data_IF_592673960766
#
_entry.id   IF_592673960766
#
_cell.length_a   1.000
_cell.length_b   1.000
_cell.length_c   1.000
_cell.angle_alpha   90.00
_cell.angle_beta   90.00
_cell.angle_gamma   90.00
#
_symmetry.space_group_name_H-M   'P 1'
#
loop_
_entity.id
_entity.type
_entity.pdbx_description
1 polymer ?
#
# COMPACT_ATOMS: atom_id res chain seq x y z
N UNK A 1 42.74 -23.18 5.58
CA UNK A 1 43.11 -21.70 4.44
C UNK A 1 42.07 -20.85 4.17
N UNK A 2 42.71 -19.86 4.80
CA UNK A 2 41.84 -18.39 4.86
C UNK A 2 41.76 -17.38 3.92
N UNK A 3 40.79 -17.02 2.90
CA UNK A 3 40.86 -16.30 2.19
C UNK A 3 40.26 -15.17 2.46
N UNK A 4 40.68 -14.23 1.55
CA UNK A 4 40.87 -12.50 1.74
C UNK A 4 40.17 -11.81 0.59
N UNK A 5 39.18 -11.45 0.56
CA UNK A 5 38.76 -11.38 -0.52
C UNK A 5 39.00 -8.87 0.07
N UNK A 6 39.77 -8.30 -0.78
CA UNK A 6 40.51 -7.11 -0.42
C UNK A 6 40.05 -6.40 -1.59
N UNK A 7 39.30 -4.92 -1.34
CA UNK A 7 38.76 -4.04 -2.58
C UNK A 7 39.21 -2.66 -2.31
N UNK A 8 39.85 -2.90 -3.20
CA UNK A 8 41.13 -1.79 -3.59
C UNK A 8 40.71 -0.92 -5.15
N UNK A 9 40.83 0.22 -5.38
CA UNK A 9 40.38 1.07 -6.40
C UNK A 9 41.92 0.82 -7.15
N UNK A 10 43.13 0.97 -6.35
CA UNK A 10 44.12 1.26 -6.72
C UNK A 10 44.58 -0.02 -6.70
N UNK A 11 45.32 -0.53 -7.91
CA UNK A 11 46.12 -1.76 -8.04
C UNK A 11 47.43 -1.94 -7.73
N UNK A 12 48.03 -0.72 -7.38
CA UNK A 12 49.47 -0.55 -6.83
C UNK A 12 49.35 -0.78 -5.28
N UNK A 13 48.41 -0.41 -4.82
CA UNK A 13 48.16 -0.79 -3.08
C UNK A 13 47.22 -2.20 -2.88
N UNK A 14 46.57 -2.46 -3.66
CA UNK A 14 45.81 -4.07 -4.39
C UNK A 14 47.12 -5.01 -4.14
N UNK A 15 47.72 -4.87 -4.52
CA UNK A 15 48.36 -6.29 -4.69
C UNK A 15 50.03 -5.94 -3.71
N UNK A 16 50.16 -4.53 -3.52
CA UNK A 16 51.33 -4.82 -2.20
C UNK A 16 50.74 -5.34 -1.04
N UNK A 17 49.07 -5.27 -1.24
CA UNK A 17 48.47 -6.06 0.43
C UNK A 17 48.59 -7.79 0.32
N UNK A 18 48.27 -8.06 -1.22
CA UNK A 18 47.99 -9.17 -1.30
C UNK A 18 49.56 -9.76 -1.23
N UNK A 19 50.44 -9.56 -1.60
CA UNK A 19 52.00 -10.05 -1.53
C UNK A 19 52.00 -9.77 0.15
N UNK A 20 51.86 -8.93 0.78
CA UNK A 20 51.76 -9.39 2.67
C UNK A 20 51.28 -10.11 2.85
N UNK A 21 50.10 -10.43 2.82
CA UNK A 21 49.32 -11.46 3.31
C UNK A 21 49.16 -12.77 2.69
N UNK A 22 49.77 -12.72 1.50
CA UNK A 22 49.78 -14.04 1.07
C UNK A 22 51.28 -14.66 1.96
N UNK A 23 52.46 -14.09 2.26
CA UNK A 23 53.66 -14.31 2.92
C UNK A 23 52.97 -14.87 4.40
N UNK A 24 52.01 -14.55 4.88
CA UNK A 24 51.38 -14.84 6.02
C UNK A 24 50.40 -16.27 6.23
N UNK A 25 50.01 -16.60 4.94
CA UNK A 25 49.55 -17.65 4.68
C UNK A 25 48.18 -17.56 3.86
N UNK A 26 47.83 -16.22 3.84
CA UNK A 26 46.42 -15.94 3.90
C UNK A 26 46.56 -15.98 2.10
N UNK A 27 45.30 -16.37 1.89
CA UNK A 27 44.82 -16.42 -0.01
C UNK A 27 44.11 -15.24 -0.49
N UNK A 28 44.49 -14.63 -1.20
CA UNK A 28 44.29 -13.03 -1.24
C UNK A 28 43.49 -12.85 -2.82
N UNK A 29 42.20 -12.33 -2.94
CA UNK A 29 41.77 -12.47 -4.19
C UNK A 29 41.32 -10.70 -4.08
N UNK A 30 41.90 -9.78 -4.72
CA UNK A 30 41.54 -8.28 -5.02
C UNK A 30 40.43 -8.23 -5.96
N UNK A 31 40.12 -7.32 -5.45
CA UNK A 31 38.81 -6.84 -6.45
C UNK A 31 38.55 -5.18 -6.53
N UNK A 32 38.79 -4.74 -7.65
CA UNK A 32 38.77 -3.52 -7.95
C UNK A 32 37.15 -2.53 -7.58
N UNK A 33 36.24 -3.33 -7.49
CA UNK A 33 34.92 -2.41 -7.06
C UNK A 33 34.57 -3.72 -6.41
N UNK A 34 33.47 -2.73 -5.96
CA UNK A 34 32.74 -3.96 -4.74
C UNK A 34 31.66 -4.39 -4.81
N UNK A 35 31.00 -4.90 -6.39
CA UNK A 35 29.96 -5.24 -6.90
C UNK A 35 30.99 -6.23 -7.36
N UNK A 36 32.19 -6.29 -8.14
CA UNK A 36 32.85 -7.91 -8.37
C UNK A 36 33.05 -8.42 -7.19
N UNK A 37 33.75 -8.21 -5.97
CA UNK A 37 34.17 -8.47 -4.72
C UNK A 37 32.60 -9.45 -3.91
N UNK A 38 31.64 -8.44 -4.39
CA UNK A 38 29.92 -9.32 -4.11
C UNK A 38 29.64 -10.32 -4.55
N UNK A 39 29.45 -10.45 -6.04
CA UNK A 39 29.57 -11.56 -6.91
C UNK A 39 30.53 -12.66 -6.60
N UNK A 40 31.52 -12.36 -6.46
CA UNK A 40 32.51 -13.66 -5.93
C UNK A 40 31.98 -14.21 -4.68
N UNK A 41 32.25 -13.13 -3.92
CA UNK A 41 31.43 -14.06 -2.31
C UNK A 41 30.49 -14.32 -2.25
N UNK A 42 29.16 -14.35 -3.00
CA UNK A 42 28.05 -14.45 -3.56
C UNK A 42 27.96 -16.01 -4.27
N UNK A 43 29.08 -16.41 -4.85
CA UNK A 43 29.34 -17.81 -5.79
C UNK A 43 30.01 -18.80 -4.65
N UNK A 44 30.67 -17.80 -3.80
CA UNK A 44 31.10 -18.99 -2.45
C UNK A 44 30.14 -19.43 -1.32
N UNK A 45 29.48 -18.52 -1.27
CA UNK A 45 28.38 -18.88 -0.16
C UNK A 45 27.16 -20.07 -0.93
N UNK A 46 27.08 -21.10 -0.18
CA UNK A 46 26.29 -22.66 -0.27
C UNK A 46 24.94 -21.57 -0.31
N UNK A 47 24.21 -22.04 -1.80
CA UNK A 47 22.78 -21.37 -1.64
C UNK A 47 22.11 -22.29 -1.21
N UNK A 48 21.83 -22.53 0.16
CA UNK A 48 21.35 -23.57 0.92
C UNK A 48 20.49 -22.47 1.73
N UNK A 49 19.58 -22.00 1.12
CA UNK A 49 18.36 -21.24 1.58
C UNK A 49 18.80 -19.66 2.53
N UNK A 50 20.08 -19.16 2.47
CA UNK A 50 20.47 -18.24 3.28
C UNK A 50 19.64 -17.17 2.45
N UNK A 51 19.29 -16.95 1.48
CA UNK A 51 18.97 -15.65 0.58
C UNK A 51 17.65 -15.04 0.85
N UNK A 52 16.75 -16.07 1.86
CA UNK A 52 15.67 -16.12 2.31
C UNK A 52 15.62 -15.64 3.56
N UNK A 53 16.79 -15.51 4.46
CA UNK A 53 17.02 -15.10 5.51
C UNK A 53 17.44 -13.89 5.86
N UNK A 54 18.58 -13.46 4.36
CA UNK A 54 19.12 -12.09 4.56
C UNK A 54 18.83 -10.97 3.90
N UNK A 55 17.60 -11.46 3.41
CA UNK A 55 16.89 -10.05 2.64
C UNK A 55 15.57 -9.84 3.33
N UNK A 56 14.98 -11.04 3.80
CA UNK A 56 13.71 -10.61 4.49
C UNK A 56 14.13 -10.66 5.87
N UNK A 57 14.48 -9.29 6.39
CA UNK A 57 14.55 -9.30 8.30
C UNK A 57 12.62 -9.40 8.48
N UNK A 58 12.81 -9.62 9.66
CA UNK A 58 11.54 -10.00 10.62
C UNK A 58 10.93 -8.85 10.80
N UNK A 59 11.09 -7.69 10.09
CA UNK A 59 10.71 -6.27 10.41
C UNK A 59 9.45 -6.14 9.17
N UNK A 60 9.32 -6.79 8.15
CA UNK A 60 8.25 -6.74 6.90
C UNK A 60 6.74 -7.91 7.27
N UNK A 61 7.04 -8.28 8.09
CA UNK A 61 5.99 -9.38 8.37
C UNK A 61 4.99 -8.90 9.11
N UNK A 62 5.43 -8.35 10.12
CA UNK A 62 5.31 -7.55 11.77
C UNK A 62 4.26 -6.27 11.21
N UNK A 63 5.22 -5.14 11.02
CA UNK A 63 4.65 -4.54 9.94
C UNK A 63 3.91 -4.17 9.48
N UNK A 64 3.98 -5.07 7.99
CA UNK A 64 3.22 -5.52 7.18
C UNK A 64 1.83 -6.13 7.89
N UNK A 65 1.91 -6.96 8.49
CA UNK A 65 0.49 -8.01 9.37
C UNK A 65 -0.21 -6.11 9.83
N UNK A 66 0.69 -5.35 11.00
CA UNK A 66 0.07 -4.29 11.75
C UNK A 66 -0.46 -2.87 10.38
N UNK A 67 -0.13 -3.18 9.38
CA UNK A 67 -0.31 -2.25 8.39
C UNK A 67 -1.84 -3.28 7.64
N UNK A 68 -1.97 -4.48 7.60
CA UNK A 68 -2.85 -4.95 7.10
C UNK A 68 -4.40 -4.66 7.71
N UNK A 69 -3.93 -4.99 9.12
CA UNK A 69 -5.34 -4.58 10.14
C UNK A 69 -5.68 -3.26 9.84
N UNK A 70 -4.46 -2.29 10.38
CA UNK A 70 -4.97 -0.65 10.12
C UNK A 70 -5.80 -0.53 8.99
N UNK A 71 -5.67 -1.26 7.69
CA UNK A 71 -6.69 -1.09 6.47
C UNK A 71 -7.49 -1.43 6.59
N UNK A 72 -7.63 -3.03 7.08
CA UNK A 72 -8.89 -3.49 7.75
C UNK A 72 -9.97 -2.43 8.33
N UNK A 73 -9.50 -2.12 9.16
CA UNK A 73 -10.21 -1.08 10.23
C UNK A 73 -10.51 0.18 9.20
N UNK A 74 -9.65 1.02 8.49
CA UNK A 74 -10.33 2.03 7.69
C UNK A 74 -10.97 1.12 6.85
N UNK A 75 -11.48 0.29 6.00
CA UNK A 75 -12.58 0.15 5.29
C UNK A 75 -13.46 -0.35 5.61
N UNK A 76 -13.16 -1.32 7.32
CA UNK A 76 -14.86 -1.50 7.61
C UNK A 76 -15.56 -0.02 7.95
N UNK A 77 -14.59 0.89 8.43
CA UNK A 77 -15.15 2.28 8.85
C UNK A 77 -15.68 2.69 7.61
N UNK A 78 -15.12 3.05 6.47
CA UNK A 78 -15.88 3.34 5.49
C UNK A 78 -17.23 2.90 5.18
N UNK A 79 -17.29 1.87 5.35
CA UNK A 79 -18.21 0.99 4.91
C UNK A 79 -19.22 0.99 6.07
N UNK A 80 -18.99 1.11 7.23
CA UNK A 80 -20.14 1.07 8.14
C UNK A 80 -20.70 2.74 8.46
N UNK A 81 -19.59 3.79 7.79
CA UNK A 81 -20.02 4.94 7.84
C UNK A 81 -21.28 5.20 6.85
N UNK A 82 -20.64 4.49 5.43
CA UNK A 82 -21.58 4.82 4.04
C UNK A 82 -22.85 3.90 4.55
N UNK A 83 -22.98 3.09 5.04
CA UNK A 83 -24.43 1.61 5.13
C UNK A 83 -24.79 3.09 6.33
N UNK A 84 -24.74 3.07 7.46
CA UNK A 84 -25.10 4.20 8.22
C UNK A 84 -25.81 5.22 7.78
N UNK A 85 -25.56 6.26 7.30
CA UNK A 85 -25.48 7.51 6.16
C UNK A 85 -27.02 7.11 5.28
N UNK A 86 -26.75 5.81 4.50
CA UNK A 86 -27.92 5.27 3.31
C UNK A 86 -29.02 4.80 4.58
N UNK A 87 -28.50 4.00 5.77
CA UNK A 87 -29.70 3.94 6.58
C UNK A 87 -30.86 4.74 7.25
N UNK A 88 -30.35 5.88 7.90
CA UNK A 88 -30.86 6.91 8.17
C UNK A 88 -31.80 7.94 7.33
N UNK A 89 -31.28 7.62 6.31
CA UNK A 89 -31.81 8.57 5.46
C UNK A 89 -33.26 8.48 4.58
N UNK A 90 -33.26 7.22 4.76
CA UNK A 90 -34.51 6.21 3.79
C UNK A 90 -36.06 6.95 3.82
N UNK A 91 -36.19 7.81 4.88
CA UNK A 91 -37.53 8.33 5.01
C UNK A 91 -37.08 9.46 3.92
N UNK A 92 -36.45 10.81 4.13
CA UNK A 92 -36.17 11.50 3.24
C UNK A 92 -36.09 11.32 1.72
N UNK A 93 -35.61 9.94 1.59
CA UNK A 93 -35.71 9.47 -0.17
C UNK A 93 -37.13 9.37 -0.38
N UNK A 94 -37.53 8.45 0.63
CA UNK A 94 -39.52 8.41 0.59
C UNK A 94 -40.53 9.42 0.07
N UNK A 95 -39.85 10.24 0.83
CA UNK A 95 -40.42 11.83 0.34
C UNK A 95 -40.06 12.13 -0.76
N UNK A 96 -38.72 12.35 -1.13
CA UNK A 96 -38.27 12.89 -2.72
C UNK A 96 -39.06 12.12 -3.63
N UNK A 97 -39.53 10.49 -3.49
CA UNK A 97 -39.98 9.67 -4.15
C UNK A 97 -41.50 9.83 -4.49
N UNK A 98 -41.90 10.61 -3.53
CA UNK A 98 -43.79 10.88 -3.36
C UNK A 98 -43.51 12.52 -3.96
N UNK A 99 -42.22 12.98 -4.21
CA UNK A 99 -42.26 14.53 -5.04
C UNK A 99 -42.27 14.09 -6.83
N UNK A 100 -42.31 12.95 -6.66
CA UNK A 100 -42.19 12.37 -8.26
C UNK A 100 -40.49 12.35 -8.47
N UNK A 101 -39.50 11.88 -8.02
CA UNK A 101 -38.20 11.93 -8.22
C UNK A 101 -37.76 10.54 -8.22
N UNK A 102 -37.48 10.10 -9.85
CA UNK A 102 -37.18 9.05 -10.47
C UNK A 102 -36.18 8.50 -9.39
N UNK A 103 -36.02 6.90 -9.48
CA UNK A 103 -35.14 6.18 -8.85
C UNK A 103 -33.95 6.11 -9.44
N UNK A 104 -33.66 6.55 -10.67
CA UNK A 104 -32.80 6.76 -11.96
C UNK A 104 -32.46 8.28 -10.81
N UNK A 105 -32.72 9.01 -10.39
CA UNK A 105 -31.68 10.50 -9.85
C UNK A 105 -31.50 10.31 -8.73
N UNK A 106 -32.06 9.42 -7.91
CA UNK A 106 -31.27 8.89 -6.44
C UNK A 106 -30.50 8.39 -6.56
N UNK A 107 -30.23 7.26 -7.57
CA UNK A 107 -28.83 6.48 -8.10
C UNK A 107 -27.61 7.69 -7.99
N UNK A 108 -28.37 8.38 -9.28
CA UNK A 108 -27.10 9.50 -9.39
C UNK A 108 -26.17 10.41 -8.40
N UNK A 109 -27.22 10.95 -7.16
CA UNK A 109 -26.83 11.72 -5.97
C UNK A 109 -25.58 10.43 -5.14
N UNK A 110 -25.79 9.32 -5.24
CA UNK A 110 -25.40 8.18 -4.70
C UNK A 110 -24.04 7.89 -5.06
N UNK A 111 -23.58 7.79 -6.67
CA UNK A 111 -22.70 8.14 -7.34
C UNK A 111 -22.16 9.05 -6.95
N UNK A 112 -22.18 10.43 -6.94
CA UNK A 112 -21.50 11.56 -6.76
C UNK A 112 -21.26 11.95 -5.06
N UNK A 113 -21.73 11.40 -4.04
CA UNK A 113 -22.18 10.86 -2.50
C UNK A 113 -20.99 9.99 -2.39
N UNK A 114 -21.15 8.64 -3.18
CA UNK A 114 -19.49 7.98 -3.24
C UNK A 114 -18.42 8.26 -3.28
N UNK A 115 -18.49 8.84 -4.48
CA UNK A 115 -16.84 9.40 -5.11
C UNK A 115 -16.80 10.76 -4.11
N UNK A 116 -17.23 11.57 -3.69
CA UNK A 116 -16.83 12.48 -2.60
C UNK A 116 -16.31 11.75 -1.20
N UNK A 117 -16.92 10.74 -0.57
CA UNK A 117 -16.22 10.23 0.41
C UNK A 117 -15.07 9.07 -0.08
N UNK A 118 -15.11 8.34 -1.42
CA UNK A 118 -13.84 7.82 -1.32
C UNK A 118 -12.23 9.44 -2.00
N UNK A 119 -12.73 10.07 -3.04
CA UNK A 119 -11.88 11.03 -3.17
C UNK A 119 -11.47 11.84 -2.40
N UNK A 120 -11.90 12.75 -1.06
CA UNK A 120 -11.69 13.24 -0.51
C UNK A 120 -10.61 12.96 0.76
N UNK A 121 -10.52 11.53 1.30
CA UNK A 121 -9.44 11.13 2.25
C UNK A 121 -8.49 11.37 1.02
N UNK A 122 -8.17 10.82 -0.72
CA UNK A 122 -7.35 10.55 -1.27
C UNK A 122 -6.90 11.45 -1.37
N UNK A 123 -7.48 12.98 -1.59
CA UNK A 123 -6.85 13.97 -2.14
C UNK A 123 -5.84 14.92 -0.99
N UNK A 124 -6.43 14.05 0.01
CA UNK A 124 -6.10 14.96 1.38
C UNK A 124 -4.75 14.18 2.11
N UNK A 125 -4.76 12.93 2.25
CA UNK A 125 -4.09 12.13 2.48
C UNK A 125 -2.16 11.98 1.43
N UNK A 126 -2.26 11.97 0.19
CA UNK A 126 -1.81 12.41 -0.90
C UNK A 126 -0.50 13.43 -0.97
N UNK A 127 -1.20 14.86 -0.41
CA UNK A 127 -0.12 16.06 -0.10
C UNK A 127 0.22 15.98 1.00
N UNK A 128 -0.50 15.50 2.33
CA UNK A 128 0.35 14.87 3.47
C UNK A 128 1.41 14.06 3.47
N UNK A 129 0.86 13.16 2.84
CA UNK A 129 2.46 11.52 2.63
C UNK A 129 3.42 12.43 2.04
N UNK A 130 3.38 12.90 1.17
CA UNK A 130 4.39 13.83 -0.02
C UNK A 130 5.18 14.77 1.17
N UNK A 131 4.26 15.59 1.99
CA UNK A 131 4.97 16.80 3.08
C UNK A 131 5.95 15.60 3.89
N UNK A 132 5.42 14.39 4.31
CA UNK A 132 6.10 14.04 5.48
C UNK A 132 7.40 13.12 4.85
N UNK A 133 7.00 12.60 3.84
CA UNK A 133 7.96 11.98 2.84
C UNK A 133 9.23 12.66 2.52
N UNK A 134 8.68 13.91 2.20
CA UNK A 134 10.06 15.00 1.96
C UNK A 134 10.88 15.23 3.25
N UNK A 135 9.95 15.47 4.16
CA UNK A 135 10.40 15.96 5.08
C UNK A 135 11.50 14.48 5.98
N UNK A 136 11.46 13.21 6.12
CA UNK A 136 12.14 12.17 6.62
C UNK A 136 13.17 12.22 5.49
N UNK A 137 13.08 11.93 4.16
CA UNK A 137 14.11 12.28 3.37
C UNK A 137 15.27 13.56 3.31
N UNK A 138 15.18 14.63 3.70
CA UNK A 138 15.99 15.63 4.26
C UNK A 138 16.47 15.28 5.33
N UNK A 139 15.99 14.53 6.60
CA UNK A 139 16.21 14.29 7.85
C UNK A 139 17.08 12.70 7.32
N UNK A 140 17.31 11.66 6.47
CA UNK A 140 17.90 11.07 6.19
C UNK A 140 19.06 10.77 5.59
N UNK A 141 19.35 11.99 4.71
CA UNK A 141 20.02 12.25 3.40
C UNK A 141 20.14 11.38 2.61
N UNK A 142 19.05 10.77 2.52
CA UNK A 142 18.66 9.83 0.61
C UNK A 142 18.69 10.63 -0.11
N UNK A 143 18.96 10.01 -1.59
CA UNK A 143 18.58 10.42 -2.81
C UNK A 143 16.92 10.06 -2.83
N UNK A 144 16.36 11.24 -3.38
CA UNK A 144 14.62 11.46 -3.62
C UNK A 144 14.73 10.13 -4.69
N UNK A 145 15.81 9.95 -5.53
CA UNK A 145 15.53 8.74 -6.89
C UNK A 145 15.64 7.74 -6.21
N UNK A 146 16.23 7.07 -4.77
CA UNK A 146 16.37 6.01 -4.62
C UNK A 146 15.06 5.71 -3.70
N UNK A 147 14.60 6.75 -3.23
CA UNK A 147 13.34 6.18 -2.45
C UNK A 147 12.07 6.16 -3.06
N UNK A 148 11.82 6.92 -4.96
CA UNK A 148 11.29 6.35 -5.98
C UNK A 148 11.19 5.11 -6.46
N UNK A 149 12.21 4.54 -6.46
CA UNK A 149 12.64 3.50 -7.11
C UNK A 149 12.34 2.04 -6.47
N UNK A 150 12.14 1.96 -4.91
CA UNK A 150 11.63 1.44 -4.16
C UNK A 150 10.86 1.51 -3.54
N UNK A 151 9.61 2.87 -3.54
CA UNK A 151 8.53 3.29 -3.27
C UNK A 151 7.25 2.02 -3.20
N UNK A 152 6.81 1.39 -2.50
CA UNK A 152 5.55 0.38 -2.86
C UNK A 152 4.37 0.58 -3.71
N UNK A 153 4.33 1.44 -4.89
CA UNK A 153 3.11 2.23 -5.44
C UNK A 153 2.23 0.98 -5.72
N UNK A 154 2.76 -0.05 -6.55
CA UNK A 154 1.78 -1.56 -6.41
C UNK A 154 0.76 -1.35 -5.34
N UNK A 155 0.96 -1.92 -3.95
CA UNK A 155 0.20 -2.07 -2.82
C UNK A 155 -0.55 -0.52 -2.62
N UNK A 156 0.03 0.66 -2.36
CA UNK A 156 -0.86 2.05 -2.69
C UNK A 156 -1.89 1.72 -3.63
N UNK A 157 -2.08 1.26 -4.61
CA UNK A 157 -2.57 1.76 -5.48
C UNK A 157 -3.61 0.78 -5.75
N UNK A 158 -3.08 -0.81 -5.05
CA UNK A 158 -4.02 -1.76 -4.58
C UNK A 158 -4.92 -1.57 -3.34
N UNK A 159 -4.43 -0.66 -2.73
CA UNK A 159 -5.62 -0.40 -1.14
C UNK A 159 -6.36 0.69 -2.19
N UNK A 160 -5.88 1.64 -2.59
CA UNK A 160 -7.34 2.66 -3.46
C UNK A 160 -8.27 2.02 -4.00
N UNK A 161 -8.10 1.25 -4.93
CA UNK A 161 -8.86 0.49 -5.98
C UNK A 161 -9.78 -0.79 -5.00
N UNK A 162 -9.55 -1.21 -3.79
CA UNK A 162 -9.76 -2.07 -3.04
C UNK A 162 -11.14 -1.16 -2.13
N UNK A 163 -10.51 -0.06 -1.63
CA UNK A 163 -11.27 0.73 -1.06
C UNK A 163 -12.16 1.63 -1.98
N UNK A 164 -12.12 1.69 -2.74
CA UNK A 164 -13.44 2.65 -3.96
C UNK A 164 -14.48 1.18 -4.17
N UNK A 165 -13.44 -0.10 -4.18
CA UNK A 165 -14.76 -1.19 -4.76
C UNK A 165 -15.56 -1.44 -3.33
N UNK A 166 -15.03 -1.19 -1.96
CA UNK A 166 -15.93 -1.76 -1.06
C UNK A 166 -16.96 -0.38 -0.64
N UNK A 167 -16.38 0.83 -0.86
CA UNK A 167 -17.11 1.98 -1.04
C UNK A 167 -18.89 1.95 -2.10
N UNK A 168 -18.22 1.42 -3.41
CA UNK A 168 -19.22 1.26 -4.52
C UNK A 168 -20.05 -0.05 -4.18
N UNK A 169 -19.21 -0.82 -3.69
CA UNK A 169 -20.42 -2.29 -2.98
C UNK A 169 -21.79 -1.46 -1.51
N UNK A 170 -21.01 -0.92 -0.72
CA UNK A 170 -21.94 -0.52 0.25
C UNK A 170 -22.63 0.31 -0.38
N UNK A 171 -22.91 1.03 -1.05
CA UNK A 171 -23.74 1.65 -1.86
C UNK A 171 -24.64 1.04 -3.34
N UNK A 172 -23.94 0.06 -3.54
CA UNK A 172 -24.64 -0.70 -4.41
C UNK A 172 -25.77 -1.74 -3.52
N UNK A 173 -25.32 -2.28 -2.82
CA UNK A 173 -25.90 -2.91 -1.19
C UNK A 173 -26.77 -2.12 -0.64
N UNK A 174 -26.60 -0.84 -0.08
CA UNK A 174 -27.30 0.15 0.53
C UNK A 174 -28.56 0.66 -0.36
N UNK A 175 -28.35 1.07 -1.48
CA UNK A 175 -29.11 1.70 -2.65
C UNK A 175 -30.64 0.58 -2.97
N UNK A 176 -30.08 -0.82 -3.52
CA UNK A 176 -31.14 -1.65 -3.34
C UNK A 176 -31.74 -2.60 -2.63
N UNK A 177 -30.86 -2.17 -1.46
CA UNK A 177 -31.89 -2.42 0.11
C UNK A 177 -32.66 -0.91 0.05
N UNK A 178 -32.65 -0.05 0.18
CA UNK A 178 -33.64 1.06 0.40
C UNK A 178 -34.65 1.13 -0.80
N UNK A 179 -34.36 1.16 -1.93
CA UNK A 179 -35.51 1.15 -3.22
C UNK A 179 -36.37 0.20 -2.50
N UNK A 180 -35.97 -1.02 -2.44
CA UNK A 180 -36.82 -2.46 -2.19
C UNK A 180 -38.09 -1.86 -1.02
N UNK A 181 -37.95 -1.16 0.35
CA UNK A 181 -37.90 -0.66 1.44
C UNK A 181 -39.12 0.43 1.20
N UNK A 182 -38.73 1.22 0.15
CA UNK A 182 -39.52 2.34 -0.10
C UNK A 182 -40.64 1.76 -1.20
N UNK A 183 -40.97 0.50 -1.76
CA UNK A 183 -41.38 0.27 -2.78
C UNK A 183 -42.13 -0.95 -2.10
N UNK A 184 -42.09 -1.27 -1.09
CA UNK A 184 -42.97 -2.52 -0.12
C UNK A 184 -43.58 -1.21 1.03
N UNK A 185 -43.21 -0.40 1.38
CA UNK A 185 -44.38 0.43 2.40
C UNK A 185 -45.03 1.02 1.65
N UNK A 186 -44.71 1.42 0.50
CA UNK A 186 -45.65 2.44 -0.71
C UNK A 186 -47.08 1.60 -1.41
N UNK A 187 -46.27 -0.04 -1.33
CA UNK A 187 -47.61 -0.96 -1.88
C UNK A 187 -48.27 -1.43 -0.48
N UNK A 188 -47.85 -1.01 0.89
CA UNK A 188 -48.72 -1.15 1.95
C UNK A 188 -49.98 -0.35 2.19
N UNK A 189 -49.32 0.77 2.39
CA UNK A 189 -50.47 1.63 2.18
C UNK A 189 -51.34 1.35 1.40
N UNK A 190 -51.47 1.56 -0.36
CA UNK A 190 -52.30 1.17 -0.90
C UNK A 190 -53.01 0.22 -0.44
N UNK A 191 -52.92 -0.79 0.36
CA UNK A 191 -53.88 -1.62 0.59
C UNK A 191 -54.71 -1.87 2.04
N UNK A 192 -54.31 -1.23 2.41
CA UNK A 192 -55.02 -0.27 3.85
C UNK A 192 -56.27 0.68 3.44
N UNK A 193 -56.57 0.76 2.69
CA UNK A 193 -57.61 1.97 1.91
C UNK A 193 -58.91 0.50 1.40
#
# INVERSE_FOLDING_TARGET
MIEVYYVEDDEFIGNTVKEYLEKQSFHVLIYTTVEAARQALMKHVPSNGADDYVVKPFDLDVIGGLCFILALIGIANVFSNTLGFLRQRKRKFAQYISIGMTPAGIRKIFCIEAAVIAGRPILITIPLTVAAVGVMIKASYLDPMEFIAKAPVGPILAFCLIMAGFVALAYYLGGKKVMKCSLSEALRDDTLE
#
